data_IF_540909941086
#
_entry.id   IF_540909941086
#
_cell.length_a   1.000
_cell.length_b   1.000
_cell.length_c   1.000
_cell.angle_alpha   90.00
_cell.angle_beta   90.00
_cell.angle_gamma   90.00
#
_symmetry.space_group_name_H-M   'P 1'
#
loop_
_entity.id
_entity.type
_entity.pdbx_description
1 polymer ?
#
# COMPACT_ATOMS: atom_id res chain seq x y z
N UNK A 1 -4.71 6.98 -10.13
CA UNK A 1 -3.69 5.70 -9.62
C UNK A 1 -3.55 5.46 -11.35
N UNK A 2 -2.88 4.51 -12.04
CA UNK A 2 -2.37 3.60 -12.95
C UNK A 2 -2.44 2.41 -13.57
N UNK A 3 -2.39 1.45 -12.43
CA UNK A 3 -2.56 0.12 -12.38
C UNK A 3 -3.50 0.06 -11.45
N UNK A 4 -4.69 -1.66 -12.01
CA UNK A 4 -5.37 -1.95 -11.16
C UNK A 4 -4.63 -3.14 -10.63
N UNK A 5 -4.84 -3.64 -9.35
CA UNK A 5 -4.06 -4.80 -8.50
C UNK A 5 -4.68 -5.98 -8.91
N UNK A 6 -3.83 -6.91 -9.72
CA UNK A 6 -4.52 -8.10 -10.33
C UNK A 6 -4.46 -9.60 -8.97
N UNK A 7 -4.01 -8.76 -7.64
CA UNK A 7 -4.26 -9.81 -6.76
C UNK A 7 -5.11 -9.52 -5.56
N UNK A 8 -5.84 -8.59 -5.42
CA UNK A 8 -7.43 -7.37 -5.15
C UNK A 8 -8.39 -8.51 -4.80
N UNK A 9 -8.33 -8.50 -3.35
CA UNK A 9 -9.40 -9.15 -2.84
C UNK A 9 -10.35 -8.31 -2.02
N UNK A 10 -11.73 -8.12 -1.79
CA UNK A 10 -12.46 -7.31 -0.88
C UNK A 10 -13.12 -7.71 0.10
N UNK A 11 -12.51 -7.14 1.32
CA UNK A 11 -12.68 -7.47 2.49
C UNK A 11 -13.65 -6.84 3.02
N UNK A 12 -14.38 -7.67 4.10
CA UNK A 12 -15.89 -6.70 4.54
C UNK A 12 -15.62 -6.12 5.76
N UNK A 13 -15.93 -5.06 6.06
CA UNK A 13 -15.89 -4.15 7.26
C UNK A 13 -14.64 -3.44 6.67
N UNK A 14 -13.90 -3.29 5.54
CA UNK A 14 -13.25 -2.66 5.46
C UNK A 14 -13.81 -0.96 4.80
N UNK A 15 -12.56 0.21 5.17
CA UNK A 15 -12.35 1.45 4.62
C UNK A 15 -11.66 1.93 3.41
N UNK A 16 -12.05 2.94 2.68
CA UNK A 16 -10.97 2.96 1.51
C UNK A 16 -9.97 4.09 2.14
N UNK A 17 -8.56 3.75 1.99
CA UNK A 17 -7.64 4.43 2.78
C UNK A 17 -6.96 5.11 1.46
N UNK A 18 -6.28 6.31 1.06
CA UNK A 18 -5.39 6.98 0.13
C UNK A 18 -4.50 7.10 1.24
N UNK A 19 -3.31 6.17 0.33
CA UNK A 19 -1.76 6.13 0.75
C UNK A 19 -1.66 7.11 0.00
N UNK A 20 -0.36 8.28 0.66
CA UNK A 20 0.54 9.04 -0.41
C UNK A 20 1.83 9.18 0.23
N UNK A 21 2.88 9.55 -0.59
CA UNK A 21 4.06 9.90 -0.47
C UNK A 21 4.31 10.86 0.98
N UNK A 22 5.00 10.60 1.64
CA UNK A 22 5.27 11.54 3.01
C UNK A 22 6.11 12.51 2.13
N UNK A 23 7.05 13.37 1.38
CA UNK A 23 7.76 14.16 1.04
C UNK A 23 6.72 14.56 -0.44
N UNK A 24 6.46 14.20 -1.43
CA UNK A 24 6.30 14.82 -2.50
C UNK A 24 4.88 14.60 -2.61
N UNK A 25 3.97 13.74 -1.52
CA UNK A 25 2.69 14.22 -1.23
C UNK A 25 1.46 13.73 -2.75
N UNK A 26 2.81 12.84 -3.82
CA UNK A 26 2.12 11.76 -4.76
C UNK A 26 1.50 10.53 -4.26
N UNK A 27 0.30 10.43 -4.84
CA UNK A 27 -0.42 9.34 -4.66
C UNK A 27 -0.24 8.27 -5.25
N UNK A 28 0.21 7.19 -3.89
CA UNK A 28 0.52 5.55 -3.56
C UNK A 28 -0.45 4.55 -4.52
N UNK A 29 -1.29 4.31 -3.29
CA UNK A 29 -2.29 3.41 -3.57
C UNK A 29 -3.62 3.84 -3.28
N UNK A 30 -4.81 3.25 -3.40
CA UNK A 30 -5.70 3.25 -2.69
C UNK A 30 -6.08 1.76 -2.28
N UNK A 31 -6.19 2.22 -0.59
CA UNK A 31 -5.84 0.67 0.01
C UNK A 31 -7.26 0.42 0.85
N UNK A 32 -7.62 -0.94 1.20
CA UNK A 32 -8.79 -1.35 2.25
C UNK A 32 -8.03 -1.61 3.65
N UNK A 33 -8.49 -0.76 4.20
CA UNK A 33 -7.46 -0.67 5.37
C UNK A 33 -9.02 -1.11 6.41
N UNK A 34 -8.78 -2.49 6.96
CA UNK A 34 -9.62 -3.25 8.11
C UNK A 34 -8.82 -2.42 9.29
N UNK A 35 -9.96 -2.26 10.72
CA UNK A 35 -9.96 -1.71 11.96
C UNK A 35 -9.04 -0.06 11.93
N UNK A 36 -8.94 -0.23 13.25
CA UNK A 36 -8.62 0.94 13.89
C UNK A 36 -7.55 1.18 13.98
N UNK A 37 -6.47 2.12 13.96
CA UNK A 37 -5.17 2.97 14.15
C UNK A 37 -4.46 2.75 12.26
N UNK A 38 -3.12 3.06 12.99
CA UNK A 38 -2.10 2.99 11.89
C UNK A 38 -1.87 2.16 11.10
N UNK A 39 -1.36 2.51 9.57
CA UNK A 39 -1.07 1.25 8.56
C UNK A 39 0.42 1.23 8.33
N UNK A 40 0.51 -0.01 9.34
CA UNK A 40 2.08 -0.50 9.66
C UNK A 40 2.55 -1.55 8.44
N UNK A 41 1.54 -2.25 8.00
CA UNK A 41 1.58 -3.24 6.84
C UNK A 41 0.69 -2.67 5.93
N UNK A 42 1.11 -2.59 4.27
CA UNK A 42 0.34 -2.73 3.64
C UNK A 42 0.14 -3.69 2.81
N UNK A 43 -1.36 -4.55 2.97
CA UNK A 43 -1.15 -6.18 2.27
C UNK A 43 -1.41 -6.26 0.76
N UNK A 44 -0.73 -6.64 0.07
CA UNK A 44 -0.58 -6.75 -1.47
C UNK A 44 -2.19 -6.87 -1.68
N UNK A 45 -2.25 -7.80 -1.33
CA UNK A 45 -4.03 -8.23 -1.72
C UNK A 45 -4.86 -7.30 -1.46
N UNK A 46 -4.83 -6.60 -0.70
CA UNK A 46 -5.60 -5.36 -0.29
C UNK A 46 -5.87 -3.97 -0.59
N UNK A 47 -4.81 -4.25 -1.48
CA UNK A 47 -4.81 -2.79 -2.82
C UNK A 47 -5.65 -2.85 -3.65
N UNK A 48 -6.39 -1.50 -3.54
CA UNK A 48 -7.13 -1.37 -5.18
C UNK A 48 -6.71 -1.08 -5.99
N UNK A 49 -6.24 0.05 -6.16
CA UNK A 49 -4.90 0.74 -7.12
C UNK A 49 -4.03 0.75 -6.94
N UNK A 50 -2.92 1.01 -7.79
CA UNK A 50 -1.77 1.61 -7.41
C UNK A 50 -0.79 2.93 -8.67
N UNK A 51 -0.22 3.47 -8.09
CA UNK A 51 0.64 3.96 -8.80
C UNK A 51 1.99 3.63 -9.66
N UNK A 52 2.15 2.03 -8.79
CA UNK A 52 3.13 1.12 -8.77
C UNK A 52 2.61 0.17 -9.57
N UNK A 53 3.47 -0.64 -10.33
CA UNK A 53 3.17 -1.90 -11.01
C UNK A 53 2.86 -3.31 -10.29
N UNK A 54 2.25 -3.27 -9.30
CA UNK A 54 2.42 -4.60 -8.62
C UNK A 54 2.80 -6.17 -9.30
N UNK A 55 2.16 -6.50 -10.31
CA UNK A 55 2.49 -7.26 -11.20
C UNK A 55 4.00 -7.81 -11.72
N UNK A 56 4.96 -6.88 -11.29
CA UNK A 56 6.27 -6.86 -11.46
C UNK A 56 6.90 -7.31 -10.34
N UNK A 57 6.09 -7.89 -9.36
CA UNK A 57 7.13 -8.17 -8.03
C UNK A 57 8.03 -7.00 -7.50
N UNK A 58 7.42 -6.15 -7.17
CA UNK A 58 8.73 -4.99 -6.72
C UNK A 58 8.64 -5.33 -5.15
N UNK A 59 10.49 -5.65 -4.76
CA UNK A 59 10.92 -6.33 -3.36
C UNK A 59 10.45 -4.63 -2.73
N UNK A 60 10.34 -3.90 -3.18
CA UNK A 60 10.49 -2.18 -2.30
C UNK A 60 9.39 -1.14 -2.93
N UNK A 61 8.63 -0.53 -2.10
CA UNK A 61 8.08 0.26 -2.04
C UNK A 61 8.44 1.69 -2.18
N UNK A 62 9.00 2.17 -3.57
CA UNK A 62 9.26 3.16 -3.94
C UNK A 62 8.30 4.47 -4.49
N UNK A 63 8.50 5.24 -4.57
CA UNK A 63 7.63 6.59 -5.07
C UNK A 63 7.98 6.66 -6.21
N UNK A 64 7.30 6.79 -7.15
CA UNK A 64 7.22 7.27 -8.43
C UNK A 64 7.88 8.05 -9.11
N UNK A 65 7.49 9.31 -8.42
CA UNK A 65 7.27 10.82 -8.70
C UNK A 65 8.77 11.13 -8.59
N UNK A 66 9.12 10.71 -6.91
CA UNK A 66 10.62 11.02 -6.05
C UNK A 66 11.62 10.06 -5.55
N UNK A 67 11.23 8.99 -5.63
CA UNK A 67 11.83 7.90 -5.50
C UNK A 67 12.23 7.64 -4.31
N UNK A 68 11.47 8.70 -2.87
CA UNK A 68 11.67 8.20 -1.99
C UNK A 68 11.24 6.47 -1.83
N UNK A 69 11.80 5.86 -0.83
CA UNK A 69 11.40 4.26 -0.16
C UNK A 69 10.73 4.50 0.81
N UNK A 70 9.47 4.04 0.95
CA UNK A 70 7.97 4.33 1.63
C UNK A 70 7.93 2.86 2.27
N UNK A 71 8.59 1.61 1.96
CA UNK A 71 8.61 0.28 2.40
C UNK A 71 9.44 -0.69 1.89
N UNK A 72 9.08 -2.13 2.37
CA UNK A 72 9.99 -3.12 2.09
C UNK A 72 8.72 -4.29 2.01
N UNK A 73 9.37 -4.74 0.77
CA UNK A 73 7.92 -6.22 0.43
C UNK A 73 8.62 -7.17 1.55
N UNK A 74 7.93 -8.07 2.20
CA UNK A 74 8.04 -9.37 2.96
C UNK A 74 7.15 -9.98 2.95
N UNK A 75 7.23 -11.64 3.42
CA UNK A 75 6.20 -12.13 3.29
C UNK A 75 6.21 -12.66 5.28
N UNK A 76 4.61 -12.30 5.60
CA UNK A 76 4.18 -12.93 6.94
C UNK A 76 4.48 -14.26 6.86
N UNK A 77 5.51 -14.61 8.19
CA UNK A 77 5.51 -15.53 8.74
C UNK A 77 3.66 -16.63 9.21
N UNK A 78 3.79 -17.86 8.68
CA UNK A 78 2.55 -18.36 8.96
C UNK A 78 1.55 -18.15 7.95
N UNK A 79 1.57 -16.92 7.35
CA UNK A 79 0.09 -16.91 6.85
C UNK A 79 0.28 -16.92 5.15
N UNK A 80 1.30 -17.09 4.76
CA UNK A 80 1.86 -16.52 3.01
C UNK A 80 1.39 -15.70 2.33
N UNK A 81 0.74 -14.35 3.05
CA UNK A 81 0.68 -12.99 2.87
C UNK A 81 1.79 -12.09 2.66
N UNK A 82 1.54 -11.71 1.02
CA UNK A 82 2.72 -10.03 1.07
C UNK A 82 2.32 -9.35 1.38
N UNK A 83 3.14 -8.47 2.13
CA UNK A 83 3.47 -7.17 2.48
C UNK A 83 4.32 -6.10 2.11
N UNK A 84 4.23 -4.85 1.94
CA UNK A 84 4.78 -4.06 2.76
C UNK A 84 4.96 -3.76 3.49
N UNK A 85 5.91 -3.84 4.75
CA UNK A 85 6.22 -2.93 5.41
C UNK A 85 6.87 -1.82 5.72
N UNK A 86 5.79 -1.25 6.02
CA UNK A 86 5.94 0.73 5.97
C UNK A 86 7.00 1.58 6.79
N UNK A 87 7.71 2.07 5.76
CA UNK A 87 8.94 2.64 7.02
C UNK A 87 7.78 3.73 7.33
N UNK A 88 8.21 4.28 8.32
CA UNK A 88 7.13 5.17 9.29
C UNK A 88 7.94 6.68 8.90
N UNK A 89 6.64 7.60 8.97
CA UNK A 89 7.07 8.80 8.40
C UNK A 89 7.22 9.15 7.00
N UNK A 90 7.50 8.14 6.36
CA UNK A 90 7.73 8.58 4.57
C UNK A 90 6.49 8.37 3.87
N UNK A 91 5.18 8.16 4.60
CA UNK A 91 3.95 7.92 3.63
C UNK A 91 2.86 8.72 4.58
N UNK A 92 1.84 9.15 3.91
CA UNK A 92 0.95 9.57 4.74
C UNK A 92 -0.70 9.25 4.02
N UNK A 93 -1.23 8.94 4.98
CA UNK A 93 -2.80 7.95 5.36
C UNK A 93 -4.32 9.04 5.46
N UNK A 94 -5.25 8.88 4.45
CA UNK A 94 -6.09 9.70 4.55
C UNK A 94 -7.58 8.77 4.21
N UNK A 95 -8.57 8.70 4.90
CA UNK A 95 -9.78 8.03 4.66
C UNK A 95 -10.42 8.59 3.50
N UNK A 96 -11.19 7.82 2.77
CA UNK A 96 -11.55 9.06 1.50
C UNK A 96 -12.81 8.23 1.28
N UNK A 97 -13.37 7.25 2.30
CA UNK A 97 -14.74 7.07 2.09
C UNK A 97 -15.83 8.05 2.70
#
# INVERSE_FOLDING_TARGET
MIYKNPYYKKVKGSFTMLVSCGYCKAHIAKYQKLGKGNLLRMHIDRIIESSIDLSKDPKVLTCPDCNAQLGVRMVLKGRDKEVFNMLRSTYNTKRID
#
